data_IF_864473516477
#
_entry.id   IF_864473516477
#
_cell.length_a   1.000
_cell.length_b   1.000
_cell.length_c   1.000
_cell.angle_alpha   90.00
_cell.angle_beta   90.00
_cell.angle_gamma   90.00
#
_symmetry.space_group_name_H-M   'P 1'
#
loop_
_entity.id
_entity.type
_entity.pdbx_description
1 polymer ?
#
# COMPACT_ATOMS: atom_id res chain seq x y z
N UNK A 1 -24.81 -13.71 3.61
CA UNK A 1 -23.65 -13.68 3.37
C UNK A 1 -23.93 -12.30 3.80
N UNK A 2 -23.77 -12.42 5.32
CA UNK A 2 -23.66 -10.90 6.17
C UNK A 2 -22.18 -10.08 5.38
N UNK A 3 -22.09 -9.25 5.21
CA UNK A 3 -20.76 -7.88 4.68
C UNK A 3 -20.86 -7.46 5.74
N UNK A 4 -20.01 -8.50 7.30
CA UNK A 4 -19.88 -6.64 8.00
C UNK A 4 -19.33 -5.77 7.27
N UNK A 5 -19.83 -4.50 7.69
CA UNK A 5 -19.38 -3.40 7.09
C UNK A 5 -17.95 -2.80 7.51
N UNK A 6 -17.85 -3.75 8.73
CA UNK A 6 -16.15 -3.20 9.17
C UNK A 6 -15.13 -4.44 8.55
N UNK A 7 -15.47 -4.99 7.86
CA UNK A 7 -14.35 -6.01 7.25
C UNK A 7 -13.49 -5.19 6.40
N UNK A 8 -12.74 -5.58 6.98
CA UNK A 8 -10.81 -4.62 6.49
C UNK A 8 -10.64 -5.47 5.36
N UNK A 9 -11.01 -6.77 5.03
CA UNK A 9 -10.48 -7.78 3.83
C UNK A 9 -11.80 -7.19 2.59
N UNK A 10 -13.20 -6.52 2.79
CA UNK A 10 -13.35 -5.66 2.05
C UNK A 10 -12.99 -4.55 1.19
N UNK A 11 -12.44 -3.64 1.88
CA UNK A 11 -11.91 -2.79 1.40
C UNK A 11 -10.68 -2.67 1.12
N UNK A 12 -9.85 -3.93 1.59
CA UNK A 12 -8.46 -4.35 0.33
C UNK A 12 -8.57 -5.05 -0.82
N UNK A 13 -9.65 -6.22 -1.25
CA UNK A 13 -9.88 -6.47 -2.02
C UNK A 13 -10.63 -5.12 -2.76
N UNK A 14 -11.08 -4.19 -2.39
CA UNK A 14 -11.42 -3.17 -3.50
C UNK A 14 -10.20 -2.63 -3.99
N UNK A 15 -10.01 -2.03 -2.92
CA UNK A 15 -8.68 -1.02 -3.54
C UNK A 15 -7.36 -2.16 -4.48
N UNK A 16 -7.64 -3.51 -4.27
CA UNK A 16 -7.02 -4.05 -5.39
C UNK A 16 -7.90 -4.08 -6.30
N UNK A 17 -8.95 -4.15 -6.59
CA UNK A 17 -9.66 -4.09 -7.72
C UNK A 17 -9.16 -2.64 -8.78
N UNK A 18 -9.29 -1.49 -7.75
CA UNK A 18 -8.83 -0.38 -8.20
C UNK A 18 -7.21 -0.24 -8.79
N UNK A 19 -6.60 -0.73 -8.09
CA UNK A 19 -5.49 -1.15 -8.16
C UNK A 19 -5.29 -1.66 -9.74
N UNK A 20 -5.86 -2.76 -9.96
CA UNK A 20 -6.19 -3.49 -11.22
C UNK A 20 -7.16 -2.79 -12.39
N UNK A 21 -7.65 -1.55 -12.20
CA UNK A 21 -8.35 -0.62 -12.93
C UNK A 21 -7.34 0.49 -13.58
N UNK A 22 -5.90 0.77 -12.45
CA UNK A 22 -5.12 2.23 -12.27
C UNK A 22 -6.27 3.06 -12.20
N UNK A 23 -6.89 2.90 -11.29
CA UNK A 23 -7.48 4.60 -9.92
C UNK A 23 -6.83 4.11 -8.67
N UNK A 24 -5.64 4.87 -8.68
CA UNK A 24 -4.38 4.75 -7.71
C UNK A 24 -5.26 5.50 -6.45
N UNK A 25 -5.67 6.57 -6.31
CA UNK A 25 -6.81 7.08 -5.75
C UNK A 25 -7.82 7.00 -5.09
N UNK A 26 -8.49 5.77 -5.71
CA UNK A 26 -9.81 5.48 -5.37
C UNK A 26 -9.04 4.00 -4.22
N UNK A 27 -7.94 3.44 -5.01
CA UNK A 27 -7.27 2.74 -4.12
C UNK A 27 -6.61 3.08 -2.76
N UNK A 28 -6.64 3.96 -3.16
CA UNK A 28 -5.70 4.64 -1.62
C UNK A 28 -6.94 5.02 -0.46
N UNK A 29 -7.47 5.37 -0.58
CA UNK A 29 -9.19 5.62 -0.10
C UNK A 29 -9.42 4.42 0.74
N UNK A 30 -9.46 3.22 -0.78
CA UNK A 30 -9.71 1.94 0.60
C UNK A 30 -9.04 1.56 1.16
N UNK A 31 -7.34 1.68 0.47
CA UNK A 31 -6.57 0.87 1.68
C UNK A 31 -6.82 1.71 2.88
N UNK A 32 -6.44 2.93 3.71
CA UNK A 32 -6.76 3.59 4.25
C UNK A 32 -7.51 3.46 5.26
N UNK A 33 -8.73 2.56 4.61
CA UNK A 33 -9.90 2.43 5.54
C UNK A 33 -9.81 0.92 6.49
N UNK A 34 -9.33 0.35 4.98
CA UNK A 34 -8.78 -0.99 5.55
C UNK A 34 -7.44 -0.98 6.60
N UNK A 35 -6.86 -0.12 6.66
CA UNK A 35 -5.52 0.25 7.69
C UNK A 35 -5.98 0.34 9.01
N UNK A 36 -7.38 1.38 8.76
CA UNK A 36 -7.99 1.61 10.36
C UNK A 36 -8.73 0.97 10.90
N UNK A 37 -9.16 -0.11 10.30
CA UNK A 37 -10.33 -1.46 10.25
C UNK A 37 -9.42 -2.13 10.87
N UNK A 38 -8.35 -2.24 10.92
CA UNK A 38 -7.59 -3.24 11.30
C UNK A 38 -5.76 -3.05 11.06
N UNK A 39 -5.27 -1.88 12.07
CA UNK A 39 -4.07 -1.54 12.01
C UNK A 39 -2.79 -2.46 12.46
N UNK A 40 -3.34 -3.54 12.68
CA UNK A 40 -2.48 -4.76 13.00
C UNK A 40 -1.92 -5.50 11.71
N UNK A 41 -2.69 -5.81 10.60
CA UNK A 41 -2.38 -6.03 9.77
C UNK A 41 -1.79 -5.88 8.54
N UNK A 42 -1.00 -6.44 8.45
CA UNK A 42 0.43 -6.39 7.51
C UNK A 42 -0.06 -6.38 5.97
N UNK A 43 -1.07 -6.89 5.79
CA UNK A 43 -1.89 -6.92 4.06
C UNK A 43 -2.52 -5.64 4.46
N UNK A 44 -2.97 -4.82 5.27
CA UNK A 44 -3.37 -3.27 5.19
C UNK A 44 -1.97 -2.22 4.34
N UNK A 45 -0.89 -2.53 5.34
CA UNK A 45 0.05 -1.40 4.74
C UNK A 45 0.35 -2.03 3.48
N UNK A 46 0.29 -3.62 3.39
CA UNK A 46 1.07 -3.65 1.63
C UNK A 46 0.08 -2.94 0.66
N UNK A 47 -1.22 -2.92 0.89
CA UNK A 47 -2.57 -2.70 -0.40
C UNK A 47 -2.35 -0.82 -0.57
N UNK A 48 -2.05 0.01 1.12
CA UNK A 48 -1.42 1.16 1.80
C UNK A 48 -0.38 1.38 0.50
N UNK A 49 0.94 0.91 0.68
CA UNK A 49 2.09 1.21 0.18
C UNK A 49 2.03 1.14 -1.95
N UNK A 50 1.13 -0.36 -1.88
CA UNK A 50 0.59 -0.27 -3.29
C UNK A 50 -0.35 0.61 -4.21
N UNK A 51 -0.95 1.70 -2.94
CA UNK A 51 -2.03 2.11 -3.31
C UNK A 51 -1.27 3.57 -3.75
N UNK A 52 -0.08 3.75 -2.87
CA UNK A 52 0.75 5.27 -3.07
C UNK A 52 1.66 5.35 -3.73
N UNK A 53 2.36 3.79 -4.41
CA UNK A 53 3.65 3.06 -5.21
C UNK A 53 2.53 3.91 -6.49
N UNK A 54 1.33 3.41 -7.08
CA UNK A 54 0.49 3.88 -8.15
C UNK A 54 0.21 5.33 -8.25
N UNK A 55 0.24 5.84 -7.54
CA UNK A 55 0.29 7.58 -7.27
C UNK A 55 1.51 7.88 -7.61
N UNK A 56 2.80 7.50 -7.36
CA UNK A 56 3.84 7.96 -7.43
C UNK A 56 4.74 8.60 -6.61
N UNK A 57 3.96 8.35 -5.36
CA UNK A 57 3.73 9.00 -4.10
C UNK A 57 5.28 7.74 -3.09
N UNK A 58 6.24 7.95 -3.69
CA UNK A 58 7.05 6.86 -3.14
C UNK A 58 7.88 6.86 -2.20
N UNK A 59 7.39 8.17 -1.07
CA UNK A 59 7.89 8.29 0.13
C UNK A 59 6.99 7.76 0.97
N UNK A 60 5.97 8.37 1.43
CA UNK A 60 4.59 7.68 1.89
C UNK A 60 4.82 6.36 1.16
N UNK A 61 4.97 5.91 0.58
CA UNK A 61 5.02 3.96 -0.07
C UNK A 61 5.96 3.31 0.76
N UNK A 62 7.18 4.19 0.95
CA UNK A 62 8.41 3.06 1.51
C UNK A 62 7.90 3.40 3.21
N UNK A 63 7.15 4.44 3.87
CA UNK A 63 6.72 4.33 5.13
C UNK A 63 5.87 3.40 5.31
N UNK A 64 4.70 3.07 4.39
CA UNK A 64 3.85 2.29 4.74
C UNK A 64 4.31 1.06 4.91
N UNK A 65 4.90 0.85 3.69
CA UNK A 65 5.84 -0.94 3.36
C UNK A 65 6.74 -1.18 4.75
N UNK A 66 7.21 -0.07 5.22
CA UNK A 66 8.18 0.01 6.05
C UNK A 66 7.44 -0.62 7.27
N UNK A 67 6.38 0.37 7.75
CA UNK A 67 5.35 -0.20 9.06
C UNK A 67 4.54 -1.35 8.41
N UNK A 68 4.21 -2.26 7.16
CA UNK A 68 4.01 -3.54 7.33
C UNK A 68 5.23 -4.47 7.42
N UNK A 69 6.56 -4.69 7.23
CA UNK A 69 7.08 -4.94 7.29
C UNK A 69 7.43 -5.25 9.42
N UNK A 70 7.51 -4.38 9.72
CA UNK A 70 7.70 -4.07 11.34
C UNK A 70 6.49 -5.30 11.72
N UNK A 71 5.16 -5.45 11.40
CA UNK A 71 3.54 -6.37 11.49
C UNK A 71 4.51 -7.74 11.27
N UNK A 72 5.01 -8.09 9.96
CA UNK A 72 5.27 -9.27 9.52
C UNK A 72 6.90 -9.08 8.66
N UNK A 73 7.69 -9.49 9.66
CA UNK A 73 8.90 -9.19 8.94
C UNK A 73 9.52 -10.67 7.89
N UNK A 74 8.70 -11.41 8.00
CA UNK A 74 8.66 -12.69 7.07
C UNK A 74 7.82 -12.55 5.89
N UNK A 75 7.32 -11.10 5.55
CA UNK A 75 6.66 -11.21 4.35
C UNK A 75 7.14 -10.39 3.15
N UNK A 76 7.86 -11.58 2.56
CA UNK A 76 8.56 -11.57 0.86
C UNK A 76 7.72 -10.79 0.25
N UNK A 77 6.63 -10.18 0.13
CA UNK A 77 5.83 -9.67 -0.55
C UNK A 77 5.85 -7.81 -0.51
N UNK A 78 5.91 -7.67 0.89
CA UNK A 78 6.33 -6.26 1.64
C UNK A 78 7.40 -5.55 1.11
N UNK A 79 8.27 -6.65 1.63
CA UNK A 79 9.65 -6.57 1.09
C UNK A 79 10.43 -6.55 0.26
N UNK A 80 9.53 -7.19 -0.85
CA UNK A 80 9.51 -6.77 -2.06
C UNK A 80 9.23 -5.20 -2.91
N UNK A 81 8.58 -5.30 -2.25
CA UNK A 81 7.15 -4.02 -2.69
C UNK A 81 7.96 -2.59 -1.92
N UNK A 82 9.05 -2.58 -0.87
CA UNK A 82 9.53 -1.74 -0.03
C UNK A 82 10.81 -1.39 -0.78
N UNK A 83 11.73 -2.68 -1.45
CA UNK A 83 12.61 -2.41 -2.37
C UNK A 83 12.48 -1.76 -3.84
N UNK A 84 11.25 -1.91 -4.22
CA UNK A 84 11.02 -1.29 -5.51
C UNK A 84 10.22 0.15 -5.26
N UNK A 85 9.34 -0.02 -4.09
CA UNK A 85 9.31 2.06 -3.44
C UNK A 85 10.67 2.47 -3.37
N UNK A 86 11.62 1.98 -2.31
CA UNK A 86 13.16 2.82 -2.17
C UNK A 86 13.53 2.84 -3.91
N UNK A 87 13.64 2.26 -4.63
CA UNK A 87 14.53 1.68 -5.72
C UNK A 87 13.57 3.27 -7.04
N UNK A 88 12.30 3.09 -7.04
CA UNK A 88 11.81 4.30 -7.51
C UNK A 88 11.73 5.55 -6.75
N UNK A 89 11.86 5.78 -5.18
CA UNK A 89 12.07 7.16 -4.97
C UNK A 89 13.14 7.69 -5.44
N UNK A 90 14.87 6.88 -5.20
CA UNK A 90 16.23 7.28 -5.58
C UNK A 90 15.70 7.68 -6.80
N UNK A 91 15.31 6.74 -7.87
CA UNK A 91 14.46 7.31 -9.31
C UNK A 91 14.46 8.95 -9.58
N UNK A 92 13.25 8.82 -8.81
CA UNK A 92 12.18 9.98 -8.67
C UNK A 92 13.60 11.71 -8.41
N UNK A 93 14.33 11.38 -7.36
CA UNK A 93 15.00 12.33 -6.66
C UNK A 93 16.13 12.66 -7.81
N UNK A 94 16.90 11.11 -8.43
CA UNK A 94 17.95 11.93 -9.49
C UNK A 94 17.61 12.34 -10.64
N UNK A 95 16.10 12.35 -11.23
CA UNK A 95 15.48 12.71 -12.20
C UNK A 95 14.82 14.56 -11.81
N UNK A 96 14.81 14.78 -10.46
CA UNK A 96 14.57 16.08 -10.39
C UNK A 96 15.83 16.77 -9.80
N UNK A 97 17.13 16.20 -10.02
CA UNK A 97 17.90 16.72 -9.77
C UNK A 97 18.69 16.97 -11.55
N UNK A 98 18.20 17.13 -12.31
CA UNK A 98 18.67 17.56 -13.74
C UNK A 98 18.24 18.18 -14.49
#
# INVERSE_FOLDING_TARGET
MDLDPDDATLFSNRSLCWLRRGHGGKALLDAHECRKKQPDWSKACYRLGASLMSLKDYGSACDALFDGLKLDPADVQIENALREAFQNLKLSRSTKAK
#
